data_IF_790068149172
#
_entry.id   IF_790068149172
#
_cell.length_a   1.000
_cell.length_b   1.000
_cell.length_c   1.000
_cell.angle_alpha   90.00
_cell.angle_beta   90.00
_cell.angle_gamma   90.00
#
_symmetry.space_group_name_H-M   'P 1'
#
loop_
_entity.id
_entity.type
_entity.pdbx_description
1 polymer ?
#
# COMPACT_ATOMS: atom_id res chain seq x y z
N UNK A 1 -14.21 -22.94 0.59
CA UNK A 1 -14.62 -22.20 1.77
C UNK A 1 -13.88 -20.86 2.19
N UNK A 2 -13.74 -19.58 1.26
CA UNK A 2 -13.19 -18.87 0.96
C UNK A 2 -13.03 -17.45 2.39
N UNK A 3 -12.05 -17.93 3.36
CA UNK A 3 -12.47 -16.76 4.37
C UNK A 3 -12.25 -15.20 4.15
N UNK A 4 -13.50 -14.32 4.35
CA UNK A 4 -13.16 -13.01 4.19
C UNK A 4 -12.15 -12.52 4.99
N UNK A 5 -11.41 -12.83 5.56
CA UNK A 5 -9.99 -12.36 6.18
C UNK A 5 -9.08 -12.41 5.31
N UNK A 6 -9.07 -13.51 4.70
CA UNK A 6 -7.59 -14.16 3.65
C UNK A 6 -8.15 -13.04 2.95
N UNK A 7 -9.41 -13.25 1.95
CA UNK A 7 -9.62 -12.28 0.74
C UNK A 7 -9.42 -10.83 0.74
N UNK A 8 -9.72 -10.30 2.04
CA UNK A 8 -9.68 -9.11 2.24
C UNK A 8 -7.77 -8.99 2.26
N UNK A 9 -6.93 -9.89 3.31
CA UNK A 9 -5.39 -9.71 3.33
C UNK A 9 -4.85 -9.30 2.15
N UNK A 10 -5.07 -10.45 0.80
CA UNK A 10 -4.73 -10.25 -0.62
C UNK A 10 -5.24 -9.28 -1.32
N UNK A 11 -6.30 -8.85 -1.03
CA UNK A 11 -6.94 -7.61 -1.67
C UNK A 11 -6.00 -6.26 -1.07
N UNK A 12 -5.91 -6.02 0.23
CA UNK A 12 -5.07 -5.52 1.08
C UNK A 12 -3.56 -5.29 0.54
N UNK A 13 -3.17 -6.44 0.27
CA UNK A 13 -1.70 -7.05 -0.69
C UNK A 13 -1.77 -6.30 -1.84
N UNK A 14 -2.46 -6.32 -2.78
CA UNK A 14 -2.41 -6.31 -4.33
C UNK A 14 -2.45 -5.02 -4.13
N UNK A 15 -3.29 -4.42 -3.78
CA UNK A 15 -3.50 -2.35 -3.30
C UNK A 15 -2.18 -1.87 -2.84
N UNK A 16 -1.49 -2.24 -2.11
CA UNK A 16 0.01 -2.13 -1.25
C UNK A 16 0.72 -2.31 -2.26
N UNK A 17 0.79 -3.37 -3.03
CA UNK A 17 1.76 -3.34 -4.42
C UNK A 17 1.76 -2.67 -5.32
N UNK A 18 0.25 -2.42 -5.56
CA UNK A 18 0.16 -1.24 -6.77
C UNK A 18 0.72 0.33 -6.25
N UNK A 19 0.30 0.53 -5.00
CA UNK A 19 0.28 1.67 -4.29
C UNK A 19 2.33 1.86 -4.56
N UNK A 20 2.74 0.99 -3.98
CA UNK A 20 4.13 0.76 -3.90
C UNK A 20 4.77 1.04 -5.17
N UNK A 21 4.03 0.16 -6.76
CA UNK A 21 5.00 0.46 -7.93
C UNK A 21 4.59 1.90 -8.36
N UNK A 22 3.28 2.37 -7.87
CA UNK A 22 3.15 3.99 -8.13
C UNK A 22 3.95 4.97 -7.96
N UNK A 23 4.12 4.79 -6.04
CA UNK A 23 5.41 5.76 -4.92
C UNK A 23 6.46 5.65 -6.13
N UNK A 24 6.75 4.41 -6.34
CA UNK A 24 7.99 4.63 -7.12
C UNK A 24 8.66 4.90 -7.77
N UNK A 25 7.38 5.11 -9.16
CA UNK A 25 7.70 5.58 -10.51
C UNK A 25 7.57 7.36 -10.13
N UNK A 26 6.51 7.52 -9.51
CA UNK A 26 6.82 9.25 -8.76
C UNK A 26 7.85 9.75 -8.56
N UNK A 27 8.60 8.60 -7.54
CA UNK A 27 9.91 9.22 -6.90
C UNK A 27 10.82 9.15 -8.35
N UNK A 28 11.10 8.33 -9.11
CA UNK A 28 12.09 8.58 -10.31
C UNK A 28 11.91 9.45 -11.17
N UNK A 29 10.37 9.59 -11.40
CA UNK A 29 10.13 10.66 -12.32
C UNK A 29 10.43 12.13 -11.61
N UNK A 30 10.17 12.38 -10.33
CA UNK A 30 10.39 13.57 -9.54
C UNK A 30 12.47 13.54 -9.18
N UNK A 31 12.95 12.82 -9.06
CA UNK A 31 14.30 12.83 -8.62
C UNK A 31 14.65 13.30 -10.35
N UNK A 32 14.37 12.88 -11.50
CA UNK A 32 14.67 13.11 -12.67
C UNK A 32 14.61 14.37 -13.18
N UNK A 33 13.20 15.19 -12.50
CA UNK A 33 12.75 16.37 -12.83
C UNK A 33 13.63 17.49 -11.74
N UNK A 34 14.09 17.28 -10.90
CA UNK A 34 14.39 17.64 -9.42
C UNK A 34 16.00 17.21 -8.75
N UNK A 35 16.95 17.09 -9.56
CA UNK A 35 18.39 16.52 -9.03
C UNK A 35 18.61 16.82 -7.79
N UNK A 36 18.31 18.39 -7.31
CA UNK A 36 18.55 18.84 -5.89
C UNK A 36 17.90 18.96 -4.82
N UNK A 37 16.67 18.06 -4.90
CA UNK A 37 15.77 17.98 -3.98
C UNK A 37 16.82 16.91 -2.60
N UNK A 38 16.87 17.47 -1.62
CA UNK A 38 17.85 17.00 -0.55
C UNK A 38 17.21 15.37 -0.31
N UNK A 39 18.48 14.64 -0.32
CA UNK A 39 18.55 12.87 0.15
C UNK A 39 17.44 12.09 1.09
N UNK A 40 17.43 13.80 2.04
CA UNK A 40 15.95 13.12 3.21
C UNK A 40 14.41 12.59 3.03
N UNK A 41 14.40 13.78 1.87
CA UNK A 41 12.79 13.29 1.33
C UNK A 41 12.82 12.36 0.38
N UNK A 42 13.56 11.72 -0.06
CA UNK A 42 13.68 10.51 -1.11
C UNK A 42 13.67 9.24 0.44
N UNK A 43 14.60 9.39 1.19
CA UNK A 43 14.57 8.29 2.19
C UNK A 43 13.16 8.11 3.40
N UNK A 44 12.72 8.98 3.47
CA UNK A 44 11.60 9.12 4.10
C UNK A 44 10.06 8.50 3.30
N UNK A 45 10.02 8.69 1.79
CA UNK A 45 9.63 8.33 1.08
C UNK A 45 9.17 6.73 0.73
N UNK A 46 10.58 6.53 0.50
CA UNK A 46 10.78 5.08 0.75
C UNK A 46 10.28 4.05 1.66
N UNK A 47 10.78 4.91 2.99
CA UNK A 47 9.93 4.00 4.77
C UNK A 47 8.62 3.91 4.44
N UNK A 48 7.64 5.02 4.06
CA UNK A 48 6.80 5.24 3.76
C UNK A 48 5.91 4.03 2.57
N UNK A 49 6.73 3.87 1.63
CA UNK A 49 6.36 2.59 0.48
C UNK A 49 6.19 1.26 1.31
N UNK A 50 7.38 1.06 1.97
CA UNK A 50 7.85 0.08 2.59
C UNK A 50 6.80 -0.30 3.88
N UNK A 51 6.27 0.62 4.54
CA UNK A 51 5.26 0.82 5.35
C UNK A 51 4.08 0.47 4.83
N UNK A 52 4.03 0.46 3.63
CA UNK A 52 2.53 0.31 3.12
C UNK A 52 2.09 -1.12 2.61
N UNK A 53 3.18 -1.43 2.21
CA UNK A 53 3.06 -3.08 1.93
C UNK A 53 3.07 -3.91 2.96
N UNK A 54 3.59 -3.71 4.36
CA UNK A 54 2.79 -4.49 5.32
C UNK A 54 1.32 -3.77 6.10
N UNK A 55 1.45 -2.97 5.85
CA UNK A 55 -0.06 -1.80 6.74
C UNK A 55 -1.53 -2.34 5.87
N UNK A 56 -0.97 -2.32 5.10
CA UNK A 56 -2.25 -2.57 3.34
C UNK A 56 -3.01 -3.93 3.69
N UNK A 57 -1.85 -4.86 3.57
CA UNK A 57 -2.53 -6.42 3.90
C UNK A 57 -3.23 -6.67 5.64
N UNK A 58 -2.42 -5.60 6.36
CA UNK A 58 -2.82 -5.97 7.82
C UNK A 58 -4.02 -5.37 7.98
N UNK A 59 -4.18 -3.80 7.60
CA UNK A 59 -5.75 -3.65 7.32
C UNK A 59 -6.78 -4.35 6.78
N UNK A 60 -6.46 -4.75 5.65
CA UNK A 60 -7.47 -5.31 4.84
C UNK A 60 -7.90 -6.74 5.42
N UNK A 61 -6.76 -7.32 6.18
CA UNK A 61 -7.42 -8.94 7.20
C UNK A 61 -8.28 -8.42 8.11
N UNK A 62 -8.06 -7.29 8.50
CA UNK A 62 -9.32 -7.01 9.16
C UNK A 62 -10.22 -6.34 8.95
N UNK A 63 -10.26 -5.41 7.91
CA UNK A 63 -11.19 -4.49 6.95
C UNK A 63 -12.11 -5.54 6.20
N UNK A 64 -11.76 -6.90 5.64
CA UNK A 64 -11.89 -7.59 4.82
C UNK A 64 -13.44 -8.30 5.63
N UNK A 65 -13.35 -8.55 6.60
CA UNK A 65 -14.41 -9.35 7.28
C UNK A 65 -15.97 -8.57 7.86
N UNK A 66 -15.56 -7.09 8.19
CA UNK A 66 -16.83 -5.63 8.63
C UNK A 66 -17.02 -5.70 6.75
N UNK A 67 -16.19 -5.27 6.22
CA UNK A 67 -16.99 -5.24 4.78
C UNK A 67 -17.84 -6.17 4.17
N UNK A 68 -17.51 -7.48 4.62
CA UNK A 68 -18.22 -8.65 4.58
C UNK A 68 -19.52 -8.37 4.88
N UNK A 69 -19.73 -8.08 6.16
CA UNK A 69 -20.65 -8.11 7.46
C UNK A 69 -21.64 -7.16 6.68
N UNK A 70 -21.25 -5.87 6.46
CA UNK A 70 -21.94 -4.51 5.76
C UNK A 70 -22.57 -5.00 4.93
N UNK A 71 -22.30 -5.34 3.55
CA UNK A 71 -22.64 -5.64 2.29
C UNK A 71 -23.40 -7.04 2.22
N UNK A 72 -23.15 -7.35 3.11
CA UNK A 72 -24.28 -9.18 3.29
C UNK A 72 -25.12 -9.31 3.76
N UNK A 73 -25.78 -7.97 4.46
CA UNK A 73 -26.76 -7.63 5.50
C UNK A 73 -28.28 -6.78 4.61
#
# INVERSE_FOLDING_TARGET
>A
MTDPAILGAVLGLAIGLADFFVLGYVIDVMARRRPAERLGAGTALNIARISQLVLFPVVGWFAGPVVASNLGG
#
